data_IF_036036414723
#
_entry.id   IF_036036414723
#
_cell.length_a   1.000
_cell.length_b   1.000
_cell.length_c   1.000
_cell.angle_alpha   90.00
_cell.angle_beta   90.00
_cell.angle_gamma   90.00
#
_symmetry.space_group_name_H-M   'P 1'
#
loop_
_entity.id
_entity.type
_entity.pdbx_description
1 polymer ?
#
# COMPACT_ATOMS: atom_id res chain seq x y z
N UNK A 1 3.93 17.72 31.34
CA UNK A 1 4.79 18.57 30.49
C UNK A 1 5.10 17.90 29.71
N UNK A 2 5.08 17.74 28.38
CA UNK A 2 5.47 16.86 27.17
C UNK A 2 6.57 17.18 27.02
N UNK A 3 8.23 17.06 26.96
CA UNK A 3 9.01 17.56 26.52
C UNK A 3 9.20 17.25 24.70
N UNK A 4 9.17 18.61 24.02
CA UNK A 4 9.00 18.39 22.97
C UNK A 4 10.55 17.50 21.89
N UNK A 5 10.32 16.68 21.71
CA UNK A 5 11.62 15.31 21.49
C UNK A 5 12.35 16.62 19.69
N UNK A 6 12.94 17.22 20.03
CA UNK A 6 14.17 17.51 19.21
C UNK A 6 14.63 16.96 18.10
N UNK A 7 14.04 16.98 17.12
CA UNK A 7 14.36 16.17 15.72
C UNK A 7 15.96 16.30 15.79
N UNK A 8 16.87 15.67 16.15
CA UNK A 8 17.96 15.78 15.61
C UNK A 8 18.13 15.90 14.19
N UNK A 9 18.64 17.14 13.91
CA UNK A 9 18.61 17.54 12.53
C UNK A 9 20.08 16.66 12.36
N UNK A 10 20.06 15.34 12.03
CA UNK A 10 21.36 14.39 11.60
C UNK A 10 21.11 13.83 9.91
N UNK A 11 21.12 15.03 9.23
CA UNK A 11 21.40 14.56 7.48
C UNK A 11 20.98 15.68 7.05
N UNK A 12 21.52 15.95 5.91
CA UNK A 12 21.21 16.68 4.38
C UNK A 12 19.87 16.54 4.07
N UNK A 13 19.11 17.31 2.97
CA UNK A 13 17.83 16.93 2.29
C UNK A 13 17.97 15.40 1.93
N UNK A 14 17.10 15.28 2.78
CA UNK A 14 16.50 13.38 2.30
C UNK A 14 15.62 13.30 1.03
N UNK A 15 15.49 12.72 -0.05
CA UNK A 15 14.57 12.45 -0.62
C UNK A 15 13.72 12.14 -0.24
N UNK A 16 12.49 12.67 -0.84
CA UNK A 16 11.15 12.28 -0.79
C UNK A 16 10.71 11.29 -2.04
N UNK A 17 10.15 10.12 -2.00
CA UNK A 17 9.62 9.22 -2.62
C UNK A 17 8.00 9.04 -3.01
N UNK A 18 7.55 9.41 -1.79
CA UNK A 18 5.99 9.20 -1.37
C UNK A 18 5.42 9.90 -0.52
N UNK A 19 4.17 10.14 -0.26
CA UNK A 19 3.31 10.78 0.70
C UNK A 19 2.06 10.41 0.33
N UNK A 20 1.36 9.71 1.34
CA UNK A 20 0.14 8.96 1.09
C UNK A 20 -1.01 9.26 2.69
N UNK A 21 -1.89 9.85 2.60
CA UNK A 21 -3.11 9.31 3.33
C UNK A 21 -3.49 8.40 4.03
N UNK A 22 -4.01 7.97 5.22
CA UNK A 22 -4.74 6.58 5.25
C UNK A 22 -6.04 6.74 5.09
N UNK A 23 -6.69 5.83 4.74
CA UNK A 23 -8.09 5.72 4.77
C UNK A 23 -9.29 6.89 5.23
N UNK A 24 -9.08 7.35 6.44
CA UNK A 24 -9.55 8.09 7.18
C UNK A 24 -9.08 9.90 6.89
N UNK A 25 -8.26 9.79 6.01
CA UNK A 25 -7.35 10.90 5.38
C UNK A 25 -7.30 11.48 6.75
N UNK A 26 -7.03 11.36 7.94
CA UNK A 26 -6.43 11.87 9.47
C UNK A 26 -5.51 11.95 9.57
N UNK A 27 -4.75 11.08 8.51
CA UNK A 27 -3.59 10.88 8.90
C UNK A 27 -2.32 10.36 7.53
N UNK A 28 -1.49 10.74 7.50
CA UNK A 28 -0.46 10.82 6.10
C UNK A 28 1.00 10.06 6.76
N UNK A 29 1.63 8.98 5.64
CA UNK A 29 2.60 8.54 5.32
C UNK A 29 3.98 9.15 4.83
N UNK A 30 5.17 9.01 4.63
CA UNK A 30 6.45 10.04 3.95
C UNK A 30 7.11 9.19 3.65
N UNK A 31 7.38 8.60 2.79
CA UNK A 31 8.75 7.77 2.53
C UNK A 31 10.13 8.22 1.84
N UNK A 32 10.91 8.04 2.28
CA UNK A 32 11.96 8.79 1.73
C UNK A 32 13.33 7.81 1.92
N UNK A 33 14.39 8.29 1.35
CA UNK A 33 16.00 7.07 1.10
C UNK A 33 16.31 7.17 2.59
N UNK A 34 16.04 8.03 3.44
CA UNK A 34 16.16 7.72 4.86
C UNK A 34 15.72 7.01 6.00
N UNK A 35 14.53 6.16 5.40
CA UNK A 35 13.25 5.41 6.58
C UNK A 35 12.30 6.49 6.15
N UNK A 36 10.92 6.98 6.98
CA UNK A 36 9.51 6.41 6.95
C UNK A 36 9.17 7.57 8.00
N UNK A 37 7.71 8.20 7.74
CA UNK A 37 7.81 9.52 8.88
C UNK A 37 6.04 9.23 8.92
N UNK A 38 5.44 9.34 9.94
CA UNK A 38 3.78 9.13 10.11
C UNK A 38 3.60 10.21 10.98
N UNK A 39 2.79 11.49 10.68
CA UNK A 39 1.87 12.37 10.58
C UNK A 39 0.18 12.41 11.18
N UNK A 40 0.07 13.08 11.88
CA UNK A 40 -1.60 13.60 11.93
C UNK A 40 -1.54 14.55 11.49
N UNK A 41 -3.22 14.72 10.76
CA UNK A 41 -3.45 15.60 9.47
C UNK A 41 -3.78 16.79 9.91
N UNK A 42 -4.31 17.02 11.09
CA UNK A 42 -4.86 18.12 12.03
C UNK A 42 -4.52 17.78 13.61
N UNK A 43 -4.27 18.36 14.40
CA UNK A 43 -2.97 18.96 14.48
C UNK A 43 -1.84 18.44 13.47
N UNK A 44 -1.05 19.43 12.80
CA UNK A 44 0.17 18.04 11.95
C UNK A 44 1.26 17.98 13.09
N UNK A 45 1.40 16.51 13.62
CA UNK A 45 2.67 16.22 14.24
C UNK A 45 2.73 15.08 13.70
N UNK A 46 4.14 14.55 13.82
CA UNK A 46 5.02 13.42 13.90
C UNK A 46 4.39 12.19 15.33
N UNK A 47 3.72 11.47 14.54
CA UNK A 47 3.53 10.34 15.57
C UNK A 47 4.73 9.08 16.05
N UNK A 48 5.13 8.63 14.48
CA UNK A 48 5.99 7.27 14.21
C UNK A 48 6.81 8.05 13.35
N UNK A 49 8.56 7.19 13.35
CA UNK A 49 9.37 7.58 12.45
C UNK A 49 9.92 6.64 12.30
N UNK A 50 10.90 5.88 11.63
CA UNK A 50 11.64 4.55 11.18
C UNK A 50 12.91 5.60 10.90
N UNK A 51 14.40 5.26 10.87
CA UNK A 51 15.31 5.88 10.63
C UNK A 51 15.97 4.80 9.24
N UNK A 52 16.93 5.42 8.54
CA UNK A 52 17.56 4.55 6.91
C UNK A 52 18.20 3.13 8.66
N UNK A 53 18.42 3.26 9.28
CA UNK A 53 19.19 2.07 9.81
C UNK A 53 18.30 1.21 10.42
N UNK A 54 16.95 1.33 10.94
CA UNK A 54 16.21 0.47 10.98
C UNK A 54 15.34 -0.08 9.88
N UNK A 55 14.94 0.35 8.64
CA UNK A 55 14.38 0.19 7.29
C UNK A 55 15.08 0.29 6.36
N UNK A 56 16.19 1.06 6.30
CA UNK A 56 16.96 1.58 4.92
C UNK A 56 15.88 2.65 3.97
N UNK A 57 16.35 2.86 2.95
CA UNK A 57 15.17 3.74 1.96
C UNK A 57 14.09 2.86 1.93
N UNK A 58 13.12 3.80 1.72
CA UNK A 58 11.47 3.03 1.07
C UNK A 58 11.34 3.93 0.25
N UNK A 59 10.58 3.41 -0.69
CA UNK A 59 10.26 4.32 -1.81
C UNK A 59 8.19 4.21 -1.98
N UNK A 60 7.65 3.48 -1.47
CA UNK A 60 6.07 3.42 -1.11
C UNK A 60 5.77 2.78 0.35
N UNK A 61 4.90 3.61 1.53
CA UNK A 61 4.83 3.49 2.45
C UNK A 61 2.83 4.02 2.84
N UNK A 62 2.76 2.93 3.36
CA UNK A 62 1.12 2.89 3.99
C UNK A 62 0.86 2.54 5.49
N UNK A 63 -0.07 3.24 5.58
CA UNK A 63 -0.67 2.12 7.39
C UNK A 63 -2.10 1.79 7.24
N UNK A 64 -2.67 0.89 7.82
CA UNK A 64 -4.13 0.21 7.53
C UNK A 64 -4.76 1.41 8.74
N UNK A 65 -5.53 2.06 8.33
CA UNK A 65 -6.66 2.48 8.59
C UNK A 65 -5.60 3.54 9.88
N UNK A 66 -5.85 3.73 11.25
CA UNK A 66 -5.00 4.10 12.52
C UNK A 66 -4.52 2.67 13.24
N UNK A 67 -4.46 1.60 12.87
CA UNK A 67 -3.90 0.65 13.80
C UNK A 67 -1.99 0.73 13.39
N UNK A 68 -1.67 -0.28 14.37
CA UNK A 68 -0.01 -0.67 14.42
C UNK A 68 0.52 -1.42 13.11
N UNK A 69 -0.44 -1.65 12.49
CA UNK A 69 -0.29 -2.20 10.94
C UNK A 69 0.65 -1.11 9.77
N UNK A 70 2.20 -1.42 9.67
CA UNK A 70 2.56 -0.40 8.45
C UNK A 70 3.31 -1.43 7.23
N UNK A 71 2.42 -0.88 6.09
CA UNK A 71 3.37 -1.21 4.99
C UNK A 71 4.14 -0.78 4.28
N UNK A 72 4.98 -1.37 3.66
CA UNK A 72 5.80 -0.84 2.79
C UNK A 72 7.19 -1.15 2.10
N UNK A 73 7.53 -0.55 1.27
CA UNK A 73 8.74 -1.39 -0.06
C UNK A 73 9.94 -0.53 0.05
N UNK A 74 10.81 -1.29 -0.20
CA UNK A 74 12.00 -0.56 -0.26
C UNK A 74 12.55 -0.21 -1.31
N UNK A 75 13.27 1.06 -1.71
CA UNK A 75 13.91 1.46 -2.70
C UNK A 75 14.58 2.72 -2.59
N UNK A 76 15.25 3.47 -3.60
CA UNK A 76 15.89 4.30 -3.43
C UNK A 76 17.67 4.25 -3.38
N UNK A 77 18.26 5.06 -3.20
CA UNK A 77 19.67 5.02 -2.86
C UNK A 77 20.02 3.94 -1.86
N UNK A 78 19.40 3.94 -0.77
CA UNK A 78 19.73 2.92 0.49
C UNK A 78 18.79 2.03 0.83
N UNK A 79 18.21 1.36 0.14
CA UNK A 79 17.04 0.20 -0.11
C UNK A 79 17.96 -1.14 1.17
N UNK A 80 17.19 -1.26 1.91
CA UNK A 80 17.31 -2.56 3.11
C UNK A 80 16.33 -3.66 2.52
N UNK A 81 15.67 -3.61 1.85
CA UNK A 81 14.50 -4.42 1.40
C UNK A 81 14.10 -4.44 -0.29
N UNK A 82 13.76 -5.32 -0.64
CA UNK A 82 13.38 -5.85 -2.01
C UNK A 82 12.09 -5.00 -2.53
N UNK A 83 12.60 -4.23 -3.99
CA UNK A 83 11.44 -3.45 -4.47
C UNK A 83 10.48 -4.22 -4.76
N UNK A 84 10.32 -5.68 -4.83
CA UNK A 84 9.29 -6.70 -5.60
C UNK A 84 8.76 -6.99 -3.98
N UNK A 85 8.84 -6.66 -2.67
CA UNK A 85 8.06 -7.34 -1.16
C UNK A 85 7.96 -6.19 -0.69
N UNK A 86 6.42 -6.22 -0.50
CA UNK A 86 5.58 -5.94 0.71
C UNK A 86 6.33 -5.99 2.01
N UNK A 87 7.08 -5.07 2.83
CA UNK A 87 7.32 -5.28 4.66
C UNK A 87 5.94 -5.08 5.25
N UNK A 88 5.74 -5.83 6.03
CA UNK A 88 4.28 -5.65 6.96
C UNK A 88 5.25 -6.08 8.22
N UNK A 89 5.00 -4.50 9.17
CA UNK A 89 5.83 -3.92 10.23
C UNK A 89 4.56 -3.82 11.26
N UNK A 90 4.18 -5.11 12.38
CA UNK A 90 3.99 -4.51 13.50
C UNK A 90 4.36 -3.55 14.90
N UNK A 91 4.03 -2.45 14.88
CA UNK A 91 4.27 -1.30 15.83
C UNK A 91 3.90 -1.56 17.15
N UNK A 92 3.46 -2.26 17.28
CA UNK A 92 2.96 -3.40 18.38
C UNK A 92 3.79 -4.11 19.28
N UNK A 93 4.46 -5.30 18.48
CA UNK A 93 5.58 -6.13 18.10
C UNK A 93 6.67 -6.01 18.31
N UNK A 94 6.92 -4.56 17.65
CA UNK A 94 8.28 -4.27 17.13
C UNK A 94 9.02 -4.98 16.09
N UNK A 95 8.33 -5.50 15.45
CA UNK A 95 9.02 -6.84 14.16
C UNK A 95 8.21 -6.45 13.18
N UNK A 96 9.32 -7.03 11.99
CA UNK A 96 8.55 -7.36 10.44
C UNK A 96 7.68 -8.80 11.08
N UNK A 97 6.79 -8.82 10.60
CA UNK A 97 5.15 -10.16 10.53
C UNK A 97 5.33 -10.46 9.99
N UNK A 98 5.38 -9.57 8.27
CA UNK A 98 5.45 -10.55 7.30
C UNK A 98 6.16 -9.77 5.96
N UNK A 99 6.28 -10.88 5.51
CA UNK A 99 7.00 -10.15 3.90
C UNK A 99 5.71 -10.77 2.86
N UNK A 100 5.39 -10.07 1.76
CA UNK A 100 4.07 -10.42 0.53
C UNK A 100 5.12 -10.06 -0.94
N UNK A 101 6.39 -11.30 -1.72
CA UNK A 101 6.30 -10.72 -2.64
C UNK A 101 5.96 -11.25 -3.75
N UNK A 102 5.63 -10.25 -4.97
CA UNK A 102 4.98 -10.54 -5.83
C UNK A 102 6.50 -10.86 -7.21
N UNK A 103 5.79 -11.76 -8.19
CA UNK A 103 7.00 -11.95 -9.32
C UNK A 103 6.64 -10.98 -10.49
N UNK A 104 7.52 -10.35 -11.50
CA UNK A 104 7.06 -9.54 -12.41
C UNK A 104 7.65 -8.24 -12.07
N UNK A 105 8.34 -7.80 -11.49
CA UNK A 105 9.45 -6.56 -11.54
C UNK A 105 8.26 -5.67 -10.13
N UNK A 106 9.44 -4.18 -9.84
CA UNK A 106 9.10 -3.62 -8.80
C UNK A 106 8.00 -3.54 -8.39
N UNK A 107 7.43 -3.46 -7.36
CA UNK A 107 6.24 -2.30 -7.25
C UNK A 107 6.47 -0.60 -7.32
N UNK A 108 5.10 -0.63 -8.25
CA UNK A 108 5.57 0.85 -8.09
C UNK A 108 4.26 1.28 -7.18
N UNK A 109 3.32 1.20 -6.49
CA UNK A 109 2.84 1.54 -5.65
C UNK A 109 1.70 0.47 -5.05
N UNK A 110 1.39 0.84 -3.60
CA UNK A 110 0.37 -0.35 -2.52
C UNK A 110 -0.91 0.98 -1.89
N UNK A 111 -1.98 0.08 -2.24
CA UNK A 111 -3.24 0.61 -1.73
C UNK A 111 -3.72 -0.06 -0.81
N UNK A 112 -4.16 0.52 0.43
CA UNK A 112 -4.62 0.25 1.41
C UNK A 112 -6.27 -0.09 1.53
N UNK A 113 -6.89 -0.85 1.71
CA UNK A 113 -8.70 -0.75 1.53
C UNK A 113 -9.05 -1.76 2.86
N UNK A 114 -10.00 -1.25 3.60
CA UNK A 114 -10.67 -2.02 4.76
C UNK A 114 -10.06 -3.62 5.51
N UNK A 115 -10.71 -4.43 4.18
CA UNK A 115 -9.66 -5.51 4.53
C UNK A 115 -8.46 -6.01 3.39
N UNK A 116 -7.80 -5.66 2.93
CA UNK A 116 -7.36 -5.91 1.56
C UNK A 116 -6.05 -4.63 1.03
N UNK A 117 -4.87 -5.31 0.43
CA UNK A 117 -4.06 -5.58 0.42
C UNK A 117 -3.77 -5.15 -1.16
N UNK A 118 -3.35 -4.25 -2.17
CA UNK A 118 -3.29 -4.01 -3.41
C UNK A 118 -2.19 -3.34 -3.71
N UNK A 119 -1.28 -4.22 -4.51
CA UNK A 119 -0.13 -4.18 -5.37
C UNK A 119 0.06 -4.07 -6.97
N UNK A 120 0.73 -2.73 -7.33
CA UNK A 120 0.67 -2.54 -8.21
C UNK A 120 1.84 -2.81 -8.87
N UNK A 121 2.08 -3.46 -9.79
CA UNK A 121 3.04 -3.43 -11.37
C UNK A 121 2.94 -2.29 -12.08
N UNK A 122 3.90 -2.56 -13.28
CA UNK A 122 3.77 -1.71 -14.21
C UNK A 122 2.92 -2.49 -15.50
N UNK A 123 2.31 -4.04 -15.16
CA UNK A 123 1.90 -4.39 -15.78
C UNK A 123 0.66 -5.77 -15.16
N UNK A 124 0.95 -5.88 -13.72
CA UNK A 124 0.18 -6.47 -13.03
C UNK A 124 -0.79 -5.76 -11.38
N UNK A 125 -1.85 -6.41 -11.38
CA UNK A 125 -2.54 -5.93 -9.72
C UNK A 125 -2.74 -7.01 -9.31
N UNK A 126 -2.01 -6.92 -8.25
CA UNK A 126 -2.39 -7.85 -6.70
C UNK A 126 -3.28 -7.58 -6.01
N UNK A 127 -4.37 -8.42 -5.72
CA UNK A 127 -5.28 -8.22 -4.59
C UNK A 127 -5.37 -8.68 -3.64
N UNK A 128 -4.53 -8.92 -2.38
CA UNK A 128 -4.91 -9.88 -1.04
C UNK A 128 -5.97 -9.42 -0.16
N UNK A 129 -6.55 -10.24 0.66
CA UNK A 129 -6.97 -10.48 1.74
C UNK A 129 -6.04 -10.21 2.40
N UNK A 130 -6.19 -9.16 3.16
CA UNK A 130 -5.22 -8.95 4.58
C UNK A 130 -5.78 -7.56 5.79
N UNK A 131 -5.24 -8.03 6.69
CA UNK A 131 -3.76 -8.14 7.51
C UNK A 131 -3.88 -9.80 7.84
N UNK A 132 -4.71 -10.50 8.31
CA UNK A 132 -5.04 -11.96 8.74
C UNK A 132 -6.26 -12.37 8.24
N UNK A 133 -6.13 -13.55 7.57
CA UNK A 133 -4.91 -14.06 6.76
C UNK A 133 -4.65 -12.86 5.63
N UNK A 134 -3.07 -12.77 5.14
CA UNK A 134 -2.86 -12.82 4.28
C UNK A 134 -2.45 -13.55 2.69
N UNK A 135 -3.79 -13.50 1.92
CA UNK A 135 -3.43 -14.39 1.17
C UNK A 135 -4.14 -13.92 -0.12
N UNK A 136 -3.55 -14.06 -1.15
CA UNK A 136 -3.56 -13.79 -2.47
C UNK A 136 -5.03 -14.28 -3.16
N UNK A 137 -6.09 -12.96 -3.96
CA UNK A 137 -7.42 -13.41 -3.88
C UNK A 137 -7.19 -13.29 -5.35
N UNK A 138 -6.58 -12.78 -6.08
CA UNK A 138 -6.87 -12.23 -7.52
C UNK A 138 -5.46 -11.67 -8.34
N UNK A 139 -5.20 -11.78 -9.59
CA UNK A 139 -3.89 -11.47 -10.09
C UNK A 139 -5.13 -10.40 -11.70
N UNK A 140 -4.74 -9.34 -11.73
CA UNK A 140 -5.16 -9.04 -13.15
C UNK A 140 -4.10 -8.73 -13.82
N UNK A 141 -3.74 -9.13 -15.19
CA UNK A 141 -3.17 -8.71 -15.81
C UNK A 141 -3.94 -7.04 -16.35
N UNK A 142 -2.59 -6.32 -16.79
CA UNK A 142 -3.31 -4.46 -16.71
C UNK A 142 -2.07 -4.41 -18.34
N UNK A 143 -2.60 -3.16 -18.89
CA UNK A 143 -1.98 -2.55 -19.57
C UNK A 143 -0.70 -1.94 -18.65
N UNK A 144 0.25 -1.34 -19.60
CA UNK A 144 1.31 -0.75 -18.58
C UNK A 144 1.06 0.78 -17.96
N UNK A 145 1.19 0.48 -16.65
CA UNK A 145 0.97 1.57 -16.14
C UNK A 145 1.94 2.27 -15.30
N UNK A 146 3.46 2.81 -15.95
CA UNK A 146 4.54 3.10 -15.54
C UNK A 146 4.90 3.52 -14.61
N UNK A 147 3.36 4.55 -13.53
CA UNK A 147 3.26 5.26 -12.79
C UNK A 147 2.99 4.30 -11.00
N UNK A 148 1.83 3.20 -11.25
CA UNK A 148 1.54 2.59 -10.21
C UNK A 148 0.37 3.16 -10.15
N UNK A 149 -0.19 4.44 -11.00
CA UNK A 149 -1.34 4.86 -10.99
C UNK A 149 -3.15 3.97 -10.70
N UNK A 150 -3.52 4.10 -9.00
CA UNK A 150 -4.73 3.58 -9.55
C UNK A 150 -5.77 4.16 -7.99
N UNK A 151 -6.85 4.61 -7.33
CA UNK A 151 -7.48 4.44 -6.76
C UNK A 151 -8.12 3.54 -6.37
N UNK A 152 -8.53 3.33 -4.71
CA UNK A 152 -9.62 2.54 -4.07
C UNK A 152 -10.73 3.37 -3.64
N UNK A 153 -11.62 3.21 -3.72
CA UNK A 153 -12.85 3.68 -2.97
C UNK A 153 -13.57 2.44 -2.38
N UNK A 154 -13.75 3.06 -0.70
CA UNK A 154 -15.07 2.03 -0.22
C UNK A 154 -15.80 2.41 0.25
N UNK A 155 -16.66 2.17 0.86
CA UNK A 155 -18.10 2.22 1.77
C UNK A 155 -17.40 2.34 3.20
N UNK A 156 -18.28 2.75 4.11
CA UNK A 156 -18.13 3.10 5.60
C UNK A 156 -17.71 1.59 6.33
N UNK A 157 -18.49 0.67 5.84
CA UNK A 157 -18.27 -0.88 6.64
C UNK A 157 -17.52 -1.96 5.70
N UNK A 158 -16.83 -1.07 4.52
CA UNK A 158 -16.03 -2.04 3.37
C UNK A 158 -16.46 -2.90 2.76
N UNK A 159 -17.86 -3.07 2.95
CA UNK A 159 -18.88 -4.18 2.59
C UNK A 159 -18.40 -4.21 0.88
N UNK A 160 -18.61 -2.90 0.16
CA UNK A 160 -18.35 -2.60 -1.28
C UNK A 160 -17.06 -2.07 -1.33
N UNK A 161 -16.08 -2.53 -1.76
CA UNK A 161 -14.73 -2.17 -2.51
C UNK A 161 -14.61 -1.50 -4.70
N UNK A 162 -14.09 -0.81 -4.47
CA UNK A 162 -14.17 -0.20 -6.05
C UNK A 162 -12.61 -0.06 -6.30
N UNK A 163 -11.96 -0.61 -6.95
CA UNK A 163 -10.61 -0.15 -7.76
C UNK A 163 -11.02 0.08 -8.93
N UNK A 164 -10.30 1.31 -9.33
CA UNK A 164 -10.04 2.40 -10.45
C UNK A 164 -8.61 2.31 -10.90
N UNK A 165 -8.14 2.02 -12.32
CA UNK A 165 -6.84 2.24 -12.81
C UNK A 165 -7.34 2.61 -14.14
N UNK A 166 -6.13 3.21 -14.77
CA UNK A 166 -5.98 3.33 -16.15
C UNK A 166 -6.16 2.19 -16.98
N UNK A 167 -6.83 2.27 -18.66
CA UNK A 167 -7.24 1.76 -19.51
C UNK A 167 -6.90 2.12 -20.72
N UNK A 168 -7.21 1.64 -21.69
CA UNK A 168 -6.69 2.40 -23.19
C UNK A 168 -7.33 3.41 -23.68
N UNK A 169 -6.46 4.77 -24.36
CA UNK A 169 -6.58 5.91 -24.64
C UNK A 169 -7.85 6.21 -23.73
N UNK A 170 -7.65 6.88 -22.50
CA UNK A 170 -7.99 7.44 -21.63
C UNK A 170 -8.93 7.09 -20.70
N UNK A 171 -8.87 5.97 -20.63
CA UNK A 171 -10.52 5.31 -20.42
C UNK A 171 -9.92 5.00 -19.20
N UNK A 172 -10.77 4.80 -18.31
CA UNK A 172 -10.61 3.96 -16.50
C UNK A 172 -10.88 2.58 -16.42
N UNK A 173 -10.57 1.51 -16.27
CA UNK A 173 -11.15 0.19 -15.63
C UNK A 173 -11.63 0.27 -13.98
N UNK A 174 -12.62 -0.08 -14.03
CA UNK A 174 -13.21 -0.11 -12.68
C UNK A 174 -13.86 -1.52 -12.68
N UNK A 175 -13.31 -2.31 -11.44
CA UNK A 175 -13.96 -3.43 -10.85
C UNK A 175 -14.50 -3.50 -9.11
N UNK A 176 -14.88 -4.23 -8.90
CA UNK A 176 -15.11 -4.58 -7.47
C UNK A 176 -14.50 -5.44 -7.08
N UNK A 177 -13.55 -5.37 -6.08
CA UNK A 177 -12.61 -5.94 -4.78
C UNK A 177 -13.08 -6.76 -3.94
N UNK A 178 -13.78 -7.76 -4.38
CA UNK A 178 -14.52 -8.88 -4.12
C UNK A 178 -13.57 -10.26 -3.83
N UNK A 179 -14.09 -11.01 -2.87
CA UNK A 179 -13.36 -12.55 -2.64
C UNK A 179 -14.26 -12.75 -3.81
N UNK A 180 -13.31 -13.58 -4.72
CA UNK A 180 -14.02 -14.14 -5.93
C UNK A 180 -14.21 -15.74 -5.32
N UNK A 181 -16.15 -15.93 -5.34
CA UNK A 181 -16.80 -16.96 -5.17
C UNK A 181 -16.56 -17.88 -6.72
N UNK A 182 -15.73 -17.24 -7.77
CA UNK A 182 -15.96 -17.85 -8.73
C UNK A 182 -14.82 -19.28 -8.78
N UNK A 183 -14.78 -20.12 -7.75
CA UNK A 183 -15.31 -21.69 -7.80
C UNK A 183 -16.36 -22.38 -7.77
N UNK A 184 -17.27 -21.57 -8.00
CA UNK A 184 -18.56 -22.27 -7.78
C UNK A 184 -20.13 -21.52 -8.67
N UNK A 185 -19.74 -20.97 -8.81
CA UNK A 185 -20.87 -20.55 -10.71
C UNK A 185 -20.31 -20.13 -11.99
N UNK A 186 -20.01 -21.78 -12.66
CA UNK A 186 -20.00 -21.38 -13.92
C UNK A 186 -21.78 -21.15 -14.20
N UNK A 187 -22.46 -20.13 -14.79
CA UNK A 187 -23.87 -20.14 -15.24
C UNK A 187 -23.88 -19.50 -16.58
N UNK A 188 -23.78 -20.49 -17.73
CA UNK A 188 -24.15 -20.49 -18.99
C UNK A 188 -25.62 -20.24 -18.94
N UNK A 189 -25.54 -19.10 -19.07
CA UNK A 189 -26.83 -18.24 -20.11
C UNK A 189 -26.77 -18.77 -21.08
N UNK A 190 -28.03 -20.01 -21.25
CA UNK A 190 -28.52 -20.70 -22.49
C UNK A 190 -29.39 -19.89 -23.22
N UNK A 191 -29.10 -19.23 -24.55
CA UNK A 191 -30.16 -18.47 -25.05
C UNK A 191 -30.78 -19.40 -25.61
N UNK A 192 -31.91 -19.84 -25.23
CA UNK A 192 -32.96 -20.62 -25.86
C UNK A 192 -33.69 -19.84 -27.16
N UNK A 193 -33.65 -20.13 -28.52
CA UNK A 193 -34.26 -19.74 -29.85
C UNK A 193 -35.67 -20.36 -29.50
#
# INVERSE_FOLDING_TARGET
>A
MVRPMLLRNESGPSKVYSACFNAQQDGFSVATDSGIRFFNAHPPVLLRSFSREQIGGVKVVGILHRSNIIVFVGGGSYAKYPSNTVMVWDDKQQELVLEVTVAGGPILNVLLAYSKLIVLQDRRIHVFQFPSPCKLIRTEEIRYNPTGLAAIGCDFNGASQMLAYPGFKGTIHIFAVRESDDAKRGILHKVNR
#
